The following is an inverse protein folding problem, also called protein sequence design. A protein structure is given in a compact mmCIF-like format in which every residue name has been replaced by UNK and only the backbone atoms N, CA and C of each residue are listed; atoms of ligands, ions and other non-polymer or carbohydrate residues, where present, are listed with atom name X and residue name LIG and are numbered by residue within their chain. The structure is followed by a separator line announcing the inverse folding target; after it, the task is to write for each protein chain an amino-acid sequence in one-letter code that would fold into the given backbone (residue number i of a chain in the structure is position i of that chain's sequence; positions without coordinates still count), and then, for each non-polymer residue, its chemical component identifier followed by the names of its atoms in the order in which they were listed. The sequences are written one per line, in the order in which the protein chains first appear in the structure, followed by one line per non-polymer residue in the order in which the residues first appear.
data_IF_565534271662
#
_entry.id   IF_565534271662
#
_cell.length_a   1.000
_cell.length_b   1.000
_cell.length_c   1.000
_cell.angle_alpha   90.00
_cell.angle_beta   90.00
_cell.angle_gamma   90.00
#
_symmetry.space_group_name_H-M   'P 1'
#
loop_
_entity.id
_entity.type
_entity.pdbx_description
1 polymer ?
#
# COMPACT_ATOMS: atom_id res chain seq x y z
N UNK A 1 20.24 -6.36 -18.42
CA UNK A 1 20.58 -8.16 -18.08
C UNK A 1 19.54 -8.23 -17.83
N UNK A 2 18.36 -9.56 -18.21
CA UNK A 2 17.63 -10.07 -17.86
C UNK A 2 17.78 -10.63 -16.70
N UNK A 3 17.22 -10.72 -15.47
CA UNK A 3 17.43 -10.88 -14.10
C UNK A 3 16.99 -12.67 -14.71
N UNK A 4 17.44 -13.82 -14.50
CA UNK A 4 17.66 -14.81 -14.47
C UNK A 4 16.75 -15.71 -13.64
N UNK A 5 15.45 -16.09 -13.79
CA UNK A 5 14.47 -16.85 -12.88
C UNK A 5 15.37 -18.36 -12.34
N UNK A 6 15.64 -17.82 -11.02
CA UNK A 6 15.88 -19.22 -10.59
C UNK A 6 15.02 -20.35 -10.41
N UNK A 7 14.87 -21.15 -11.10
CA UNK A 7 13.95 -21.91 -10.68
C UNK A 7 13.94 -22.89 -9.53
N UNK A 8 12.45 -22.81 -8.58
CA UNK A 8 12.91 -23.54 -7.74
C UNK A 8 12.38 -25.20 -8.05
N UNK A 9 13.08 -25.92 -7.56
CA UNK A 9 12.32 -27.83 -7.20
C UNK A 9 11.33 -27.88 -6.98
N UNK A 10 10.76 -27.04 -6.26
CA UNK A 10 9.66 -26.94 -5.50
C UNK A 10 8.34 -25.66 -5.78
N UNK A 11 7.27 -26.30 -5.53
CA UNK A 11 6.14 -25.18 -6.45
C UNK A 11 5.67 -24.60 -5.03
N UNK A 12 5.13 -23.26 -5.37
CA UNK A 12 5.27 -21.70 -4.33
C UNK A 12 3.69 -22.11 -3.05
N UNK A 13 2.92 -23.35 -3.54
CA UNK A 13 2.21 -23.95 -2.45
C UNK A 13 2.90 -24.60 -1.60
N UNK A 14 3.57 -25.30 -1.69
CA UNK A 14 4.32 -26.52 -1.38
C UNK A 14 5.29 -25.37 -0.49
N UNK A 15 6.04 -24.27 -0.41
CA UNK A 15 7.09 -23.60 -0.24
C UNK A 15 5.88 -22.74 0.99
N UNK A 16 5.47 -22.40 0.30
CA UNK A 16 4.46 -21.50 1.35
C UNK A 16 3.97 -22.50 2.85
N UNK A 17 3.74 -23.69 2.78
CA UNK A 17 3.22 -24.79 3.53
C UNK A 17 4.07 -24.87 4.58
N UNK A 18 5.52 -24.84 3.98
CA UNK A 18 6.86 -25.54 4.54
C UNK A 18 6.98 -24.56 5.46
N UNK A 19 6.98 -23.05 5.09
CA UNK A 19 7.29 -22.00 5.88
C UNK A 19 6.50 -21.60 6.95
N UNK A 20 4.94 -21.80 6.59
CA UNK A 20 3.96 -22.22 7.79
C UNK A 20 4.59 -22.81 8.94
N UNK A 21 4.68 -23.94 8.47
CA UNK A 21 5.12 -25.18 9.40
C UNK A 21 6.48 -24.57 10.10
N UNK A 22 7.62 -24.04 9.72
CA UNK A 22 8.75 -23.24 10.09
C UNK A 22 8.09 -22.36 11.20
N UNK A 23 7.58 -21.61 10.77
CA UNK A 23 6.74 -19.99 11.92
C UNK A 23 6.04 -20.58 13.20
N UNK A 24 5.52 -21.75 12.47
CA UNK A 24 4.84 -22.44 13.69
C UNK A 24 5.69 -22.85 14.74
N UNK A 25 6.66 -23.36 14.47
CA UNK A 25 7.33 -24.54 15.50
C UNK A 25 8.50 -23.23 16.48
N UNK A 26 8.93 -22.04 15.73
CA UNK A 26 9.77 -21.23 16.24
C UNK A 26 9.07 -20.17 16.66
N UNK A 27 7.78 -19.70 16.73
CA UNK A 27 7.42 -18.54 17.42
C UNK A 27 6.24 -18.80 18.37
N UNK A 28 6.71 -17.70 19.55
CA UNK A 28 5.90 -18.06 20.43
C UNK A 28 4.14 -17.68 20.37
N UNK A 29 4.17 -16.50 19.26
CA UNK A 29 2.76 -15.76 19.53
C UNK A 29 2.77 -15.52 17.58
N UNK A 30 1.45 -15.68 16.80
CA UNK A 30 1.56 -14.98 15.47
C UNK A 30 0.11 -14.30 15.38
N UNK A 31 0.64 -13.15 14.72
CA UNK A 31 -1.01 -12.36 14.12
C UNK A 31 -0.76 -12.56 13.14
N UNK A 32 -2.15 -12.78 12.52
CA UNK A 32 -2.38 -13.26 11.17
C UNK A 32 -3.00 -11.49 11.05
N UNK A 33 -2.44 -10.44 10.18
CA UNK A 33 -3.24 -9.19 9.49
C UNK A 33 -4.32 -9.45 8.50
N UNK A 34 -5.32 -9.62 8.40
CA UNK A 34 -6.44 -10.11 7.85
C UNK A 34 -7.13 -8.97 7.04
N UNK A 35 -7.03 -8.48 5.75
CA UNK A 35 -7.44 -7.38 5.53
C UNK A 35 -8.82 -7.81 4.11
N UNK A 36 -9.22 -9.35 4.51
CA UNK A 36 -9.90 -9.39 3.23
C UNK A 36 -9.68 -9.69 1.80
N UNK A 37 -8.65 -8.97 1.57
CA UNK A 37 -8.08 -8.92 0.18
C UNK A 37 -7.75 -10.26 -0.67
N UNK A 38 -7.21 -10.29 -1.49
CA UNK A 38 -6.75 -11.43 -2.39
C UNK A 38 -5.71 -12.12 -1.59
N UNK A 39 -5.07 -11.42 -1.89
CA UNK A 39 -3.63 -12.22 -1.02
C UNK A 39 -3.96 -13.03 0.41
N UNK A 40 -4.45 -11.79 1.42
CA UNK A 40 -4.72 -12.17 2.66
C UNK A 40 -6.01 -13.44 2.93
N UNK A 41 -6.82 -13.47 1.64
CA UNK A 41 -7.30 -14.56 1.89
C UNK A 41 -6.67 -15.98 1.37
N UNK A 42 -5.96 -16.11 0.55
CA UNK A 42 -4.70 -17.20 0.37
C UNK A 42 -3.83 -17.56 1.68
N UNK A 43 -3.28 -16.58 2.54
CA UNK A 43 -2.73 -16.66 3.47
C UNK A 43 -3.82 -17.27 4.87
N UNK A 44 -5.17 -16.57 4.74
CA UNK A 44 -5.75 -17.23 5.43
C UNK A 44 -6.68 -18.90 5.35
N UNK A 45 -6.57 -19.46 3.92
CA UNK A 45 -6.91 -20.20 3.38
C UNK A 45 -5.96 -21.44 3.82
N UNK A 46 -4.62 -21.38 3.42
CA UNK A 46 -3.18 -22.05 3.63
C UNK A 46 -3.64 -22.10 5.72
N UNK A 47 -3.35 -21.10 6.13
CA UNK A 47 -3.68 -21.48 7.54
C UNK A 47 -4.53 -22.10 8.53
N UNK A 48 -5.71 -21.65 7.73
CA UNK A 48 -7.00 -22.94 8.17
C UNK A 48 -6.90 -23.78 7.91
N UNK A 49 -6.82 -24.62 6.57
CA UNK A 49 -6.22 -25.86 5.97
C UNK A 49 -5.54 -26.53 6.94
N UNK A 50 -4.33 -25.93 7.25
CA UNK A 50 -3.41 -27.14 7.83
C UNK A 50 -3.75 -27.00 9.05
N UNK A 51 -4.52 -25.67 9.84
CA UNK A 51 -5.07 -26.09 11.06
C UNK A 51 -5.73 -27.50 11.08
N UNK A 52 -6.96 -27.09 10.47
CA UNK A 52 -8.27 -28.35 10.33
C UNK A 52 -7.55 -29.52 9.70
N UNK A 53 -6.63 -29.67 9.14
CA UNK A 53 -5.56 -31.10 9.14
C UNK A 53 -5.27 -31.68 10.22
N UNK A 54 -5.06 -30.85 11.33
CA UNK A 54 -4.04 -30.97 12.50
C UNK A 54 -2.66 -30.66 12.49
N UNK A 55 -1.61 -30.02 11.30
CA UNK A 55 -0.69 -29.76 10.73
C UNK A 55 -0.01 -28.57 11.66
N UNK A 56 -1.23 -27.66 12.44
CA UNK A 56 -0.56 -26.96 13.14
C UNK A 56 -1.78 -26.45 13.99
N UNK A 57 -1.62 -26.00 15.08
CA UNK A 57 -2.38 -25.40 16.26
C UNK A 57 -2.84 -24.17 16.26
N UNK A 58 -4.30 -24.10 15.70
CA UNK A 58 -4.82 -22.80 15.61
C UNK A 58 -5.06 -21.65 16.61
N UNK A 59 -5.25 -22.85 18.04
CA UNK A 59 -5.42 -21.69 19.04
C UNK A 59 -3.98 -20.88 19.63
N UNK A 60 -3.29 -21.16 19.00
CA UNK A 60 -1.66 -20.40 18.87
C UNK A 60 -1.77 -19.16 18.29
N UNK A 61 -2.92 -19.04 17.59
CA UNK A 61 -3.10 -17.76 16.10
C UNK A 61 -3.93 -16.60 16.93
N UNK A 62 -3.62 -15.42 16.78
CA UNK A 62 -4.80 -14.20 16.59
C UNK A 62 -4.67 -13.47 15.86
N UNK A 63 -6.04 -13.36 14.64
CA UNK A 63 -6.56 -12.96 13.66
C UNK A 63 -6.60 -11.05 14.22
N UNK A 64 -6.28 -10.81 13.12
CA UNK A 64 -6.56 -9.03 13.66
C UNK A 64 -7.11 -8.44 12.78
N UNK A 65 -8.30 -8.20 12.29
CA UNK A 65 -8.66 -7.22 11.29
C UNK A 65 -8.92 -5.74 11.57
N UNK A 66 -7.97 -5.28 11.00
CA UNK A 66 -8.28 -3.61 11.06
C UNK A 66 -9.53 -2.94 10.19
N UNK A 67 -10.55 -2.65 11.10
CA UNK A 67 -11.68 -1.69 10.38
C UNK A 67 -11.67 -0.58 10.31
N UNK A 68 -11.32 -0.35 8.79
CA UNK A 68 -11.23 0.95 8.56
C UNK A 68 -12.61 1.92 8.05
N UNK A 69 -13.64 1.48 8.82
CA UNK A 69 -14.91 1.82 8.55
C UNK A 69 -15.40 2.25 7.28
N UNK A 70 -14.71 2.78 6.52
CA UNK A 70 -14.44 3.00 4.86
C UNK A 70 -14.28 1.46 3.89
N UNK A 71 -15.09 0.53 4.18
CA UNK A 71 -14.53 -0.57 3.66
C UNK A 71 -15.96 -0.88 2.48
N UNK A 72 -16.05 -1.95 1.33
CA UNK A 72 -16.87 -2.80 0.62
C UNK A 72 -17.68 -3.33 2.22
N UNK A 73 -19.06 -3.23 1.34
CA UNK A 73 -19.68 -4.55 2.01
C UNK A 73 -19.32 -5.89 2.04
N UNK A 74 -19.14 -6.24 0.77
CA UNK A 74 -18.70 -7.61 0.62
C UNK A 74 -17.24 -7.79 1.46
N UNK A 75 -16.82 -7.00 1.43
CA UNK A 75 -15.44 -7.03 2.31
C UNK A 75 -15.51 -7.62 3.96
N UNK A 76 -16.87 -6.63 4.55
CA UNK A 76 -17.28 -6.91 5.80
C UNK A 76 -17.90 -8.12 5.53
N UNK A 77 -18.68 -8.63 4.93
CA UNK A 77 -19.17 -9.70 4.69
C UNK A 77 -18.06 -11.09 4.91
N UNK A 78 -17.21 -11.18 4.15
CA UNK A 78 -15.98 -11.99 4.28
C UNK A 78 -15.62 -12.22 5.61
N UNK A 79 -14.98 -11.29 5.69
CA UNK A 79 -14.44 -10.78 7.65
C UNK A 79 -15.28 -11.79 8.21
N UNK A 80 -16.81 -11.57 8.67
CA UNK A 80 -17.61 -12.26 9.14
C UNK A 80 -17.99 -13.85 9.03
N UNK A 81 -17.32 -13.91 7.62
CA UNK A 81 -17.42 -15.46 7.08
C UNK A 81 -16.12 -16.09 7.93
N UNK A 82 -14.72 -15.27 7.68
CA UNK A 82 -13.73 -15.78 8.13
C UNK A 82 -13.31 -15.63 9.50
N UNK A 83 -13.86 -15.12 10.12
CA UNK A 83 -14.11 -14.91 11.90
C UNK A 83 -14.61 -16.11 12.01
N UNK A 84 -16.28 -16.79 11.28
CA UNK A 84 -16.40 -17.90 11.72
C UNK A 84 -15.77 -19.00 11.12
N UNK A 85 -14.69 -19.45 10.60
CA UNK A 85 -13.85 -20.17 10.53
C UNK A 85 -12.90 -20.06 11.07
N UNK A 86 -12.20 -19.13 11.67
CA UNK A 86 -10.81 -19.22 12.26
C UNK A 86 -11.14 -19.58 13.82
N UNK A 87 -12.30 -19.33 14.16
CA UNK A 87 -13.18 -19.73 15.71
C UNK A 87 -12.91 -20.92 15.58
N UNK A 88 -13.28 -21.90 14.43
CA UNK A 88 -13.35 -23.13 14.41
C UNK A 88 -12.03 -23.64 15.14
N UNK A 89 -11.11 -23.42 14.42
CA UNK A 89 -9.90 -24.14 14.99
C UNK A 89 -9.25 -23.21 15.93
N UNK A 90 -10.59 -22.80 16.51
CA UNK A 90 -9.65 -22.48 18.28
C UNK A 90 -9.07 -21.04 17.90
N UNK A 91 -8.67 -19.92 16.89
CA UNK A 91 -7.83 -19.05 17.01
C UNK A 91 -8.91 -17.91 17.70
N UNK A 92 -8.31 -16.91 18.31
CA UNK A 92 -8.85 -15.77 18.50
C UNK A 92 -9.25 -14.74 17.52
N UNK A 93 -9.93 -13.99 17.04
CA UNK A 93 -10.24 -13.61 16.22
C UNK A 93 -10.50 -11.96 16.33
N UNK A 94 -9.60 -10.67 16.70
CA UNK A 94 -9.87 -9.71 17.14
C UNK A 94 -10.20 -8.54 16.04
N UNK A 95 -11.63 -7.90 16.04
CA UNK A 95 -11.78 -7.19 15.31
C UNK A 95 -11.80 -5.67 15.91
N UNK A 96 -11.02 -4.65 15.19
CA UNK A 96 -10.79 -3.21 15.76
C UNK A 96 -11.29 -1.83 14.99
N UNK A 97 -12.14 -1.66 15.27
CA UNK A 97 -12.79 -0.43 14.95
C UNK A 97 -12.59 0.93 15.84
N UNK A 98 -11.44 1.60 15.68
CA UNK A 98 -10.96 2.22 16.49
C UNK A 98 -10.37 3.71 15.17
N UNK A 99 -10.39 4.52 16.29
CA UNK A 99 -10.50 6.12 15.71
C UNK A 99 -8.57 6.35 15.36
N UNK A 100 -8.34 5.88 14.55
CA UNK A 100 -6.79 5.70 13.25
C UNK A 100 -6.91 7.09 12.66
N UNK A 101 -6.06 7.87 12.66
CA UNK A 101 -5.94 8.94 11.94
C UNK A 101 -5.33 8.48 10.35
N UNK A 102 -5.36 8.95 9.23
CA UNK A 102 -5.92 8.09 8.02
C UNK A 102 -5.11 9.27 6.90
N UNK A 103 -4.29 9.84 6.01
CA UNK A 103 -4.52 10.41 4.89
C UNK A 103 -5.63 10.25 4.09
N UNK A 104 -6.05 11.35 3.60
CA UNK A 104 -7.34 10.80 3.05
C UNK A 104 -7.32 11.45 1.39
N UNK A 105 -7.63 10.57 0.55
CA UNK A 105 -7.13 10.47 -0.85
C UNK A 105 -8.01 11.87 -1.41
N UNK A 106 -8.91 12.39 -0.73
CA UNK A 106 -10.39 13.50 -1.17
C UNK A 106 -9.48 15.05 -0.43
N UNK A 107 -8.91 15.22 0.77
CA UNK A 107 -8.64 16.36 1.51
C UNK A 107 -7.12 16.89 1.42
N UNK A 108 -6.45 15.62 0.16
CA UNK A 108 -5.24 16.65 -0.20
C UNK A 108 -5.36 17.69 -0.91
N UNK A 109 -6.89 18.04 -1.14
CA UNK A 109 -7.15 19.32 -1.40
C UNK A 109 -7.32 20.64 -0.73
N UNK A 110 -7.44 20.09 0.68
CA UNK A 110 -7.31 21.00 1.88
C UNK A 110 -6.50 20.42 3.14
N UNK A 111 -5.86 21.62 3.45
CA UNK A 111 -4.87 22.48 4.67
C UNK A 111 -4.96 20.79 5.41
N UNK A 112 -5.76 20.30 6.29
CA UNK A 112 -6.04 19.42 7.32
C UNK A 112 -6.02 18.22 7.24
N UNK A 113 -6.23 17.63 6.05
CA UNK A 113 -5.36 16.44 5.25
C UNK A 113 -5.12 15.37 5.94
N UNK A 114 -6.70 15.00 6.78
CA UNK A 114 -5.92 13.80 7.49
C UNK A 114 -7.68 13.45 8.22
N UNK A 115 -8.07 12.13 7.64
CA UNK A 115 -9.08 12.02 8.30
C UNK A 115 -9.12 11.15 9.22
N UNK A 116 -10.28 10.97 10.13
CA UNK A 116 -10.12 9.93 11.54
C UNK A 116 -11.24 8.42 11.27
N UNK A 117 -11.03 7.67 10.89
CA UNK A 117 -12.04 6.63 11.44
C UNK A 117 -12.65 6.43 12.70
N UNK A 118 -13.96 5.93 12.50
CA UNK A 118 -14.86 5.38 13.68
C UNK A 118 -14.57 6.83 14.39
N UNK A 119 -14.57 8.02 13.85
CA UNK A 119 -14.36 9.43 14.80
C UNK A 119 -15.21 9.61 15.98
N UNK A 120 -15.14 9.82 16.85
CA UNK A 120 -15.99 9.96 18.26
C UNK A 120 -17.00 11.40 17.95
N UNK A 121 -18.00 11.43 17.87
CA UNK A 121 -19.06 12.39 17.69
C UNK A 121 -19.39 12.61 16.44
N UNK A 122 -19.01 11.91 15.86
CA UNK A 122 -19.65 12.09 13.97
C UNK A 122 -20.34 10.46 13.65
N UNK A 123 -20.98 9.37 14.85
CA UNK A 123 -21.51 8.27 14.94
C UNK A 123 -22.48 8.46 13.79
N UNK A 124 -23.14 9.67 13.57
CA UNK A 124 -23.89 9.29 12.66
C UNK A 124 -23.94 9.46 11.55
N UNK A 125 -22.83 9.95 11.40
CA UNK A 125 -22.55 9.66 9.76
C UNK A 125 -21.33 9.09 9.60
N UNK A 126 -20.97 7.99 10.71
CA UNK A 126 -20.32 6.83 10.36
C UNK A 126 -20.78 5.81 8.69
N UNK A 127 -20.16 5.58 8.04
CA UNK A 127 -20.23 4.59 6.95
C UNK A 127 -21.51 3.50 7.71
N UNK A 128 -20.92 3.15 8.65
CA UNK A 128 -22.25 1.91 9.32
C UNK A 128 -21.45 1.85 10.77
N UNK A 129 -22.58 0.99 11.53
CA UNK A 129 -21.99 0.52 12.70
C UNK A 129 -21.13 -0.41 12.85
N UNK A 130 -20.25 -0.05 14.16
CA UNK A 130 -19.21 -1.50 14.81
C UNK A 130 -20.00 -2.61 15.41
N UNK A 131 -19.74 -3.93 14.53
CA UNK A 131 -20.14 -4.77 15.09
C UNK A 131 -20.81 -5.10 16.69
N UNK A 132 -21.32 -5.65 17.47
CA UNK A 132 -21.37 -5.77 18.80
C UNK A 132 -19.83 -6.37 19.62
N UNK A 133 -19.16 -7.18 18.78
CA UNK A 133 -18.18 -7.94 19.48
C UNK A 133 -16.59 -7.03 18.90
N UNK A 134 -16.46 -5.90 17.90
CA UNK A 134 -15.53 -5.22 18.09
C UNK A 134 -15.10 -4.33 18.99
N UNK A 135 -13.70 -4.18 18.87
CA UNK A 135 -12.91 -3.90 20.00
C UNK A 135 -12.95 -2.29 19.53
N UNK A 136 -13.69 -1.46 20.23
CA UNK A 136 -13.84 -0.16 19.94
C UNK A 136 -13.17 1.01 20.97
N UNK A 137 -12.03 0.37 21.99
CA UNK A 137 -11.15 1.11 23.09
C UNK A 137 -9.73 0.12 22.93
N UNK A 138 -8.82 0.74 23.08
CA UNK A 138 -7.83 0.27 23.06
C UNK A 138 -6.58 0.99 23.93
N UNK A 139 -5.97 0.48 24.81
CA UNK A 139 -4.91 1.45 25.98
C UNK A 139 -3.54 2.16 24.93
N UNK A 140 -3.45 1.24 23.93
CA UNK A 140 -2.46 1.94 22.91
C UNK A 140 -3.10 2.90 22.65
N UNK A 141 -4.36 3.13 21.86
CA UNK A 141 -4.78 4.46 21.05
C UNK A 141 -5.02 5.26 22.38
N UNK A 142 -5.23 6.20 22.56
CA UNK A 142 -5.28 7.27 23.92
C UNK A 142 -6.68 8.21 24.03
N UNK A 143 -6.36 8.60 22.55
CA UNK A 143 -6.86 9.78 21.95
C UNK A 143 -7.26 9.86 20.10
N UNK A 144 -8.40 9.96 19.86
CA UNK A 144 -8.79 10.03 18.28
C UNK A 144 -7.71 10.87 17.36
N UNK A 145 -7.08 9.91 16.27
CA UNK A 145 -6.36 10.53 15.70
C UNK A 145 -4.76 10.85 16.08
N UNK A 146 -4.44 9.53 17.21
CA UNK A 146 -2.90 9.88 17.90
C UNK A 146 -2.30 9.18 16.90
N UNK A 147 -2.36 7.94 16.29
CA UNK A 147 -1.69 7.49 15.30
C UNK A 147 -2.41 7.05 14.26
N UNK A 148 -1.36 6.41 13.77
CA UNK A 148 -1.99 5.98 12.44
C UNK A 148 -2.33 4.14 12.76
N UNK A 149 -3.28 3.01 11.69
CA UNK A 149 -3.19 1.29 12.33
C UNK A 149 -1.71 0.83 12.42
N UNK A 150 -1.23 1.08 11.12
CA UNK A 150 0.47 0.71 10.98
C UNK A 150 1.44 0.74 12.43
N UNK A 151 1.39 2.01 13.33
CA UNK A 151 2.09 2.02 14.58
C UNK A 151 0.70 1.90 15.46
N UNK A 152 -0.14 1.73 15.30
CA UNK A 152 -0.81 0.55 16.16
C UNK A 152 -0.40 -0.70 16.37
N UNK A 153 -0.17 -1.18 15.19
CA UNK A 153 0.17 -2.82 15.06
C UNK A 153 1.21 -2.83 15.62
N UNK A 154 2.47 -1.91 15.19
CA UNK A 154 3.46 -2.17 15.13
C UNK A 154 4.06 -2.23 17.31
N UNK A 155 2.44 -1.31 18.16
CA UNK A 155 3.02 -1.10 19.33
C UNK A 155 2.31 -2.72 20.17
N UNK A 156 0.75 -2.68 19.63
CA UNK A 156 0.25 -3.74 20.35
C UNK A 156 0.52 -4.81 19.87
N UNK A 157 1.31 -5.60 18.83
CA UNK A 157 1.43 -6.86 18.65
C UNK A 157 3.07 -7.30 18.55
N UNK A 158 3.93 -6.36 18.98
CA UNK A 158 5.20 -6.01 19.17
C UNK A 158 5.89 -7.31 20.06
N UNK A 159 4.90 -8.10 20.49
CA UNK A 159 5.67 -9.67 21.43
C UNK A 159 5.28 -10.88 20.51
N UNK A 160 4.98 -10.50 18.76
CA UNK A 160 4.60 -12.05 18.91
C UNK A 160 5.05 -11.64 16.96
N UNK A 161 4.75 -12.37 16.11
CA UNK A 161 5.16 -12.04 14.67
C UNK A 161 3.94 -11.81 13.93
N UNK A 162 3.93 -10.66 13.21
CA UNK A 162 3.21 -10.60 12.33
C UNK A 162 2.78 -10.90 11.03
N UNK A 163 1.93 -12.33 10.25
CA UNK A 163 1.52 -12.90 9.12
C UNK A 163 0.89 -11.84 8.26
N UNK A 164 1.70 -11.65 6.97
CA UNK A 164 1.34 -10.95 5.73
C UNK A 164 0.77 -11.26 5.07
N UNK A 165 0.22 -11.15 3.94
CA UNK A 165 -0.24 -11.57 2.88
C UNK A 165 0.36 -10.56 1.50
N UNK A 166 1.77 -10.52 1.54
CA UNK A 166 2.62 -9.17 0.87
C UNK A 166 3.25 -10.51 -0.14
N UNK A 167 3.43 -9.80 -1.03
CA UNK A 167 4.03 -10.40 -2.61
C UNK A 167 5.41 -9.49 -2.85
N UNK A 168 6.60 -10.12 -3.45
CA UNK A 168 7.47 -9.22 -3.83
C UNK A 168 7.15 -8.68 -5.21
N UNK A 169 6.12 -9.49 -6.04
CA UNK A 169 6.22 -8.80 -7.51
C UNK A 169 4.86 -7.51 -7.63
N UNK A 170 4.50 -7.28 -6.40
CA UNK A 170 3.59 -5.59 -6.37
C UNK A 170 4.63 -4.83 -6.15
N UNK A 171 5.47 -4.39 -6.00
CA UNK A 171 6.74 -3.12 -5.81
C UNK A 171 8.08 -3.82 -5.68
N UNK A 172 9.04 -2.57 -5.79
CA UNK A 172 10.53 -3.00 -5.79
C UNK A 172 10.34 -2.63 -4.08
N UNK A 173 10.10 -1.95 -3.49
CA UNK A 173 10.48 -1.42 -1.97
C UNK A 173 9.98 -2.45 -0.79
N UNK A 174 8.80 -3.81 -1.70
CA UNK A 174 8.50 -4.63 -0.75
C UNK A 174 9.76 -5.64 -1.23
N UNK A 175 10.34 -5.84 -2.59
CA UNK A 175 11.31 -6.76 -2.71
C UNK A 175 12.64 -6.36 -2.24
N UNK A 176 12.68 -5.29 -2.06
CA UNK A 176 14.11 -4.87 -0.73
C UNK A 176 13.72 -5.08 0.52
N UNK A 177 12.26 -5.15 1.02
CA UNK A 177 11.98 -5.42 2.61
C UNK A 177 12.24 -7.05 2.87
N UNK A 178 12.25 -7.67 1.28
CA UNK A 178 12.15 -9.46 1.86
C UNK A 178 13.47 -9.74 1.19
N UNK A 179 14.32 -8.99 0.70
CA UNK A 179 15.51 -9.30 0.32
C UNK A 179 16.44 -9.15 1.26
N UNK A 180 16.12 -8.52 2.31
CA UNK A 180 16.81 -7.87 3.80
C UNK A 180 15.67 -9.26 4.77
N UNK A 181 15.26 -9.92 4.46
CA UNK A 181 15.19 -11.28 5.55
C UNK A 181 15.98 -12.38 5.70
N UNK A 182 15.84 -12.94 6.22
CA UNK A 182 16.14 -14.20 6.30
C UNK A 182 15.43 -15.63 5.00
N UNK A 183 16.08 -16.57 4.79
CA UNK A 183 15.82 -17.18 3.89
C UNK A 183 14.30 -17.61 3.67
N UNK A 184 13.29 -17.68 4.71
CA UNK A 184 12.16 -18.28 5.21
C UNK A 184 11.45 -16.93 4.78
N UNK A 185 11.67 -15.71 4.71
CA UNK A 185 11.01 -14.55 4.02
C UNK A 185 10.81 -14.02 5.91
N UNK A 186 11.04 -14.50 6.87
CA UNK A 186 10.85 -13.82 8.08
C UNK A 186 11.85 -13.19 8.50
N UNK A 187 11.32 -12.27 9.73
CA UNK A 187 12.31 -11.73 10.60
C UNK A 187 11.76 -11.77 12.07
N UNK A 188 12.18 -11.32 13.29
CA UNK A 188 11.59 -11.09 14.57
C UNK A 188 10.87 -10.29 14.76
N UNK A 189 9.75 -10.05 13.67
CA UNK A 189 8.61 -9.40 13.47
C UNK A 189 7.37 -9.40 12.48
N UNK A 190 7.95 -10.12 11.24
CA UNK A 190 7.37 -10.14 10.09
C UNK A 190 7.40 -11.21 9.43
N UNK A 191 6.52 -11.94 8.62
CA UNK A 191 6.74 -13.41 8.22
C UNK A 191 5.31 -12.66 7.04
N UNK A 192 6.11 -13.72 5.97
CA UNK A 192 5.60 -13.20 4.63
C UNK A 192 5.43 -14.62 3.53
N UNK A 193 4.62 -15.83 4.08
CA UNK A 193 4.37 -17.07 3.70
C UNK A 193 4.46 -17.27 2.37
N UNK A 194 3.53 -16.44 1.43
CA UNK A 194 3.49 -16.27 -0.19
C UNK A 194 4.70 -15.23 -0.95
N UNK A 195 5.57 -14.55 -0.11
CA UNK A 195 5.97 -13.23 -1.07
C UNK A 195 6.25 -13.58 -2.35
N UNK A 196 6.91 -14.95 -2.58
CA UNK A 196 7.18 -15.40 -4.16
C UNK A 196 5.82 -15.54 -5.19
N UNK A 197 4.77 -15.79 -4.42
CA UNK A 197 3.36 -15.72 -5.09
C UNK A 197 3.29 -14.99 -6.34
N UNK A 198 3.49 -15.70 -7.62
CA UNK A 198 2.65 -13.70 -8.68
C UNK A 198 1.09 -13.85 -8.70
N UNK A 199 0.48 -12.88 -9.35
CA UNK A 199 -0.80 -12.59 -9.77
C UNK A 199 -1.83 -14.00 -10.47
N UNK A 200 -0.65 -14.65 -11.07
CA UNK A 200 -1.49 -16.02 -11.68
C UNK A 200 -1.66 -17.22 -10.52
N UNK A 201 -0.73 -17.10 -9.14
CA UNK A 201 -0.57 -18.56 -8.11
C UNK A 201 -1.82 -18.03 -7.47
N UNK A 202 -2.12 -16.74 -6.94
CA UNK A 202 -3.31 -16.25 -6.32
C UNK A 202 -4.46 -16.70 -6.80
N UNK A 203 -4.64 -16.66 -8.06
CA UNK A 203 -6.39 -16.23 -8.97
C UNK A 203 -6.08 -17.70 -9.27
N UNK A 204 -5.16 -18.59 -9.51
CA UNK A 204 -5.17 -20.20 -9.88
C UNK A 204 -5.68 -21.20 -8.24
N UNK A 205 -4.97 -20.64 -6.97
CA UNK A 205 -5.43 -20.71 -5.78
C UNK A 205 -6.37 -20.80 -4.95
N UNK A 206 -6.97 -19.26 -5.50
CA UNK A 206 -8.70 -19.03 -5.06
C UNK A 206 -9.22 -19.92 -6.02
N UNK A 207 -9.62 -19.94 -7.52
CA UNK A 207 -10.34 -20.82 -8.34
C UNK A 207 -10.38 -22.49 -7.73
N UNK A 208 -9.00 -22.79 -7.61
CA UNK A 208 -8.95 -24.33 -7.43
C UNK A 208 -9.70 -24.60 -6.29
N UNK A 209 -9.89 -23.77 -4.95
CA UNK A 209 -9.73 -24.19 -3.59
C UNK A 209 -11.33 -23.37 -3.54
N UNK A 210 -11.90 -23.23 -4.60
CA UNK A 210 -13.47 -22.45 -4.63
C UNK A 210 -13.48 -21.93 -3.47
N UNK A 211 -12.60 -20.73 -3.30
CA UNK A 211 -12.27 -19.91 -2.21
C UNK A 211 -13.25 -18.52 -2.20
N UNK A 212 -14.59 -17.88 -1.93
CA UNK A 212 -14.95 -17.10 -1.46
C UNK A 212 -14.13 -15.59 -1.35
N UNK A 213 -14.16 -14.79 -2.11
CA UNK A 213 -13.40 -13.32 -2.11
C UNK A 213 -14.63 -12.32 -2.43
N UNK A 214 -14.14 -11.01 -1.98
CA UNK A 214 -15.37 -9.90 -1.77
C UNK A 214 -15.65 -9.63 -3.36
N UNK A 215 -17.29 -9.66 -3.49
CA UNK A 215 -17.74 -9.66 -4.87
C UNK A 215 -17.43 -8.16 -5.30
N UNK A 216 -16.93 -7.16 -5.00
CA UNK A 216 -16.48 -5.79 -4.95
C UNK A 216 -15.26 -5.78 -6.01
N UNK A 217 -14.39 -7.30 -6.28
CA UNK A 217 -13.30 -7.12 -7.84
C UNK A 217 -13.95 -7.77 -8.64
N UNK A 218 -15.31 -8.12 -8.63
CA UNK A 218 -15.61 -8.78 -9.90
C UNK A 218 -16.74 -7.32 -10.29
N UNK A 219 -17.46 -6.63 -9.53
CA UNK A 219 -17.89 -5.18 -9.62
C UNK A 219 -16.76 -4.26 -10.42
N UNK A 220 -15.60 -4.34 -9.78
CA UNK A 220 -14.46 -3.37 -10.15
C UNK A 220 -14.03 -4.17 -11.64
N UNK A 221 -13.92 -5.23 -11.65
CA UNK A 221 -13.30 -5.71 -13.07
C UNK A 221 -14.76 -5.47 -14.34
N UNK A 222 -15.67 -5.52 -13.95
CA UNK A 222 -16.76 -5.16 -14.88
C UNK A 222 -16.75 -3.81 -15.51
N UNK A 223 -16.53 -2.98 -14.65
CA UNK A 223 -16.18 -1.35 -14.06
C UNK A 223 -15.34 -0.87 -14.98
N UNK A 224 -14.08 -2.03 -15.71
CA UNK A 224 -13.31 -1.97 -16.25
C UNK A 224 -11.96 -1.57 -15.71
N UNK A 225 -11.76 -1.63 -14.23
CA UNK A 225 -10.74 -1.46 -13.73
C UNK A 225 -9.71 -2.37 -14.21
N UNK A 226 -8.29 -2.50 -14.52
CA UNK A 226 -7.19 -3.13 -14.71
C UNK A 226 -6.91 -4.54 -13.81
N UNK A 227 -6.78 -5.55 -14.15
CA UNK A 227 -6.43 -6.32 -13.29
C UNK A 227 -5.22 -6.26 -12.48
N UNK A 228 -3.79 -5.14 -12.96
CA UNK A 228 -3.16 -5.05 -11.93
C UNK A 228 -4.08 -3.75 -10.94
N UNK A 229 -4.47 -3.23 -10.70
CA UNK A 229 -5.31 -2.61 -10.40
C UNK A 229 -5.90 -2.89 -9.70
N UNK A 230 -6.71 -3.87 -9.82
CA UNK A 230 -7.39 -4.23 -8.47
C UNK A 230 -6.84 -5.16 -7.01
N UNK A 231 -7.44 -3.99 -6.31
CA UNK A 231 -7.01 -4.00 -4.97
C UNK A 231 -7.62 -3.43 -3.80
N UNK A 232 -7.97 -4.18 -2.85
CA UNK A 232 -9.21 -3.58 -2.02
C UNK A 232 -8.51 -2.76 -0.82
N UNK A 233 -8.82 -1.58 -0.72
CA UNK A 233 -8.56 -0.54 -0.15
C UNK A 233 -9.65 0.18 0.72
N UNK A 234 -9.15 1.01 1.81
CA UNK A 234 -10.18 1.97 2.50
C UNK A 234 -10.38 2.66 1.26
N UNK A 235 -11.91 3.47 1.59
CA UNK A 235 -12.45 4.08 0.64
C UNK A 235 -11.75 5.32 0.17
N UNK A 236 -11.37 6.03 2.15
CA UNK A 236 -10.70 7.53 2.07
C UNK A 236 -8.88 7.36 2.08
N UNK A 237 -8.75 5.87 1.95
CA UNK A 237 -7.01 6.40 1.80
C UNK A 237 -6.23 6.66 0.42
N UNK A 238 -5.14 7.55 0.50
CA UNK A 238 -4.66 8.07 -0.15
C UNK A 238 -4.55 7.20 -1.59
N UNK A 239 -4.29 5.99 -1.79
CA UNK A 239 -4.28 5.22 -2.72
C UNK A 239 -5.30 5.03 -3.33
N UNK A 240 -7.28 5.30 -3.06
CA UNK A 240 -7.83 4.54 -3.44
C UNK A 240 -8.92 5.41 -3.96
N UNK A 241 -8.57 6.86 -4.49
CA UNK A 241 -9.53 7.44 -4.79
C UNK A 241 -9.40 7.17 -6.58
N UNK A 242 -8.73 6.45 -6.82
CA UNK A 242 -9.28 5.52 -8.43
C UNK A 242 -10.37 4.96 -8.09
N UNK A 243 -10.68 4.34 -7.33
CA UNK A 243 -11.79 2.97 -6.74
C UNK A 243 -13.43 3.63 -6.26
N UNK A 244 -12.95 4.82 -5.97
CA UNK A 244 -14.14 6.03 -5.98
C UNK A 244 -14.91 5.92 -7.02
N UNK A 245 -14.57 6.52 -8.18
CA UNK A 245 -15.13 6.68 -9.38
C UNK A 245 -16.00 5.32 -10.01
N UNK A 246 -15.26 4.24 -9.31
CA UNK A 246 -16.03 3.17 -9.89
C UNK A 246 -17.31 2.88 -9.12
N UNK A 247 -16.94 3.38 -7.68
CA UNK A 247 -18.06 2.94 -6.37
C UNK A 247 -19.84 3.73 -7.11
N UNK A 248 -19.57 4.79 -7.66
CA UNK A 248 -21.03 5.53 -8.38
C UNK A 248 -21.48 4.81 -9.10
N UNK A 249 -20.75 4.19 -9.91
CA UNK A 249 -21.48 3.14 -10.98
C UNK A 249 -21.76 2.20 -10.95
N UNK A 250 -20.94 1.15 -10.09
CA UNK A 250 -21.38 0.03 -9.59
C UNK A 250 -22.51 -0.16 -8.27
N UNK A 251 -22.38 0.54 -7.05
CA UNK A 251 -22.88 0.72 -5.69
C UNK A 251 -23.13 2.20 -5.71
N UNK A 252 -24.48 2.72 -6.03
CA UNK A 252 -24.80 3.97 -5.65
C UNK A 252 -25.45 4.08 -4.46
N UNK A 253 -25.75 3.36 -3.15
CA UNK A 253 -26.14 3.07 -2.23
C UNK A 253 -24.88 3.49 -1.14
N UNK A 254 -24.04 2.77 -1.70
CA UNK A 254 -22.68 3.23 -1.26
C UNK A 254 -22.17 4.65 -1.32
N UNK A 255 -22.31 4.74 -2.19
CA UNK A 255 -21.40 6.44 -2.43
C UNK A 255 -22.31 7.47 -1.94
N UNK A 256 -23.82 6.94 -1.76
CA UNK A 256 -24.76 8.06 -0.88
C UNK A 256 -24.41 7.94 0.33
N UNK A 257 -23.96 6.87 1.45
CA UNK A 257 -23.27 7.13 2.27
C UNK A 257 -21.78 7.84 2.35
N UNK A 258 -20.77 7.15 1.46
CA UNK A 258 -19.69 8.04 1.20
C UNK A 258 -19.65 9.83 1.27
N UNK A 259 -20.86 10.02 0.39
CA UNK A 259 -21.13 11.91 0.46
C UNK A 259 -21.71 11.83 1.72
N UNK A 260 -22.29 11.53 2.57
CA UNK A 260 -22.59 11.43 4.09
C UNK A 260 -21.93 11.61 4.82
N UNK A 261 -20.17 10.78 4.65
CA UNK A 261 -19.61 10.64 5.19
C UNK A 261 -18.27 12.07 5.41
N UNK A 262 -18.14 12.13 4.26
CA UNK A 262 -17.49 12.86 2.89
C UNK A 262 -18.28 14.01 2.34
N UNK A 263 -18.46 14.75 2.63
CA UNK A 263 -19.43 16.02 1.88
C UNK A 263 -18.13 16.12 0.48
N UNK A 264 -17.52 16.10 0.42
CA UNK A 264 -16.34 16.58 -0.39
C UNK A 264 -15.96 15.29 -1.54
N UNK A 265 -16.52 14.22 -1.40
CA UNK A 265 -16.42 13.06 -1.83
C UNK A 265 -16.76 13.15 -3.16
N UNK A 266 -18.16 14.29 -3.53
CA UNK A 266 -18.16 14.47 -5.03
C UNK A 266 -17.27 15.31 -6.03
N UNK A 267 -16.15 16.10 -5.45
CA UNK A 267 -15.32 16.94 -6.16
C UNK A 267 -14.16 15.77 -7.08
N UNK A 268 -14.53 14.40 -6.40
CA UNK A 268 -13.86 13.78 -7.18
C UNK A 268 -14.17 12.91 -8.45
N UNK A 269 -15.29 13.10 -8.69
CA UNK A 269 -16.89 12.94 -9.71
C UNK A 269 -16.68 13.82 -10.92
N UNK A 270 -16.87 15.53 -10.22
CA UNK A 270 -16.18 16.52 -11.50
C UNK A 270 -14.76 16.63 -11.67
N UNK A 271 -14.39 16.24 -10.88
CA UNK A 271 -12.61 16.12 -11.59
C UNK A 271 -11.97 15.11 -11.92
N UNK A 272 -12.47 14.25 -12.23
CA UNK A 272 -11.93 13.06 -12.36
C UNK A 272 -11.21 12.72 -13.85
N UNK A 273 -11.65 13.68 -14.95
CA UNK A 273 -11.43 13.48 -16.64
C UNK A 273 -10.40 15.00 -16.36
N UNK A 274 -9.94 15.34 -15.46
CA UNK A 274 -8.99 16.83 -15.16
C UNK A 274 -7.48 16.11 -15.64
N UNK A 275 -6.70 17.12 -15.38
CA UNK A 275 -4.99 16.76 -15.38
C UNK A 275 -4.92 16.32 -13.95
N UNK A 276 -5.63 16.84 -13.24
CA UNK A 276 -5.46 16.49 -11.85
C UNK A 276 -5.48 15.36 -11.70
N UNK A 277 -6.20 14.74 -12.22
CA UNK A 277 -6.43 12.82 -11.66
C UNK A 277 -5.93 12.15 -12.79
N UNK A 278 -5.73 13.14 -14.29
CA UNK A 278 -4.96 12.47 -15.38
C UNK A 278 -3.57 12.08 -14.81
N UNK A 279 -3.12 10.71 -14.80
CA UNK A 279 -1.74 10.29 -14.49
C UNK A 279 -1.69 9.85 -16.70
N UNK A 280 -1.16 11.09 -16.71
CA UNK A 280 -1.11 10.77 -18.39
C UNK A 280 -0.51 9.46 -19.19
N UNK A 281 -1.59 9.19 -20.01
CA UNK A 281 -1.01 7.79 -20.74
C UNK A 281 -1.44 8.66 -22.24
N UNK A 282 -1.56 9.72 -22.37
CA UNK A 282 -1.67 10.62 -23.31
C UNK A 282 -0.52 9.98 -24.40
N UNK A 283 -0.08 10.25 -25.60
CA UNK A 283 0.24 10.14 -26.58
C UNK A 283 1.48 12.08 -26.53
N UNK A 284 2.58 11.82 -26.48
CA UNK A 284 3.15 13.06 -26.84
C UNK A 284 2.81 14.43 -27.67
N UNK A 285 2.18 15.47 -27.68
CA UNK A 285 1.88 16.74 -27.40
C UNK A 285 2.81 17.73 -27.66
N UNK A 286 2.39 18.63 -28.50
CA UNK A 286 3.60 19.53 -28.96
C UNK A 286 4.05 20.40 -27.45
N UNK A 287 3.37 20.39 -26.74
CA UNK A 287 3.80 21.28 -25.34
C UNK A 287 4.99 20.23 -24.44
N UNK A 288 4.76 18.82 -24.53
CA UNK A 288 5.68 17.90 -24.47
C UNK A 288 7.19 18.27 -24.66
N UNK A 289 6.92 18.46 -26.04
CA UNK A 289 8.61 18.98 -26.89
C UNK A 289 8.74 20.29 -26.55
N UNK A 290 8.21 21.35 -26.19
CA UNK A 290 8.63 22.56 -25.26
C UNK A 290 9.45 22.23 -23.76
N UNK A 291 8.98 20.88 -23.51
CA UNK A 291 8.84 20.45 -22.22
C UNK A 291 10.70 19.95 -21.93
N UNK A 292 10.72 19.42 -22.93
CA UNK A 292 12.24 18.73 -23.06
C UNK A 292 13.29 20.38 -23.62
N UNK A 293 13.23 20.96 -23.51
CA UNK A 293 13.68 21.78 -24.12
C UNK A 293 14.40 22.89 -22.61
N UNK A 294 13.42 22.68 -21.54
CA UNK A 294 13.86 23.87 -20.28
C UNK A 294 15.01 22.98 -19.83
N UNK A 295 15.68 23.99 -19.02
CA UNK A 295 16.50 23.72 -18.37
C UNK A 295 16.40 23.58 -16.53
N UNK A 296 15.56 21.72 -16.21
CA UNK A 296 15.49 21.71 -14.94
C UNK A 296 16.14 21.82 -13.92
N UNK A 297 17.77 21.86 -14.06
CA UNK A 297 18.63 22.13 -13.41
C UNK A 297 18.66 23.31 -12.67
N UNK A 298 18.23 23.94 -13.65
CA UNK A 298 18.11 25.80 -13.64
C UNK A 298 17.10 26.21 -12.42
N UNK A 299 16.38 25.53 -12.91
CA UNK A 299 14.75 25.29 -12.20
C UNK A 299 14.30 25.45 -11.26
N UNK A 300 15.36 23.94 -11.10
CA UNK A 300 15.53 23.02 -9.24
C UNK A 300 16.09 24.09 -8.77
N UNK A 301 17.18 25.03 -9.10
CA UNK A 301 18.23 25.67 -8.06
C UNK A 301 17.41 27.04 -8.00
N UNK A 302 16.78 27.93 -9.33
CA UNK A 302 16.04 28.86 -8.73
C UNK A 302 15.03 28.76 -7.25
N UNK A 303 13.99 27.85 -7.76
CA UNK A 303 12.92 27.24 -7.19
C UNK A 303 13.74 27.12 -5.32
N UNK A 304 14.81 25.84 -5.30
CA UNK A 304 14.90 25.90 -4.07
C UNK A 304 16.02 26.65 -3.38
N UNK A 305 16.45 27.38 -4.03
CA UNK A 305 17.79 28.65 -3.44
C UNK A 305 17.45 30.05 -4.04
N UNK A 306 16.87 30.60 -5.05
CA UNK A 306 16.74 31.66 -5.32
C UNK A 306 15.14 32.58 -5.49
N UNK A 307 14.71 31.75 -5.61
CA UNK A 307 13.40 32.70 -5.60
C UNK A 307 12.31 31.12 -5.23
N UNK A 308 12.19 30.92 -4.06
CA UNK A 308 11.15 29.43 -3.48
C UNK A 308 10.01 30.11 -3.48
N UNK A 309 10.14 31.44 -3.06
CA UNK A 309 8.47 32.88 -2.71
C UNK A 309 7.78 32.97 -3.75
N UNK A 310 8.39 32.65 -5.42
CA UNK A 310 7.44 32.82 -6.63
C UNK A 310 6.77 31.62 -7.16
N UNK A 311 7.27 30.22 -6.44
CA UNK A 311 6.49 29.23 -6.86
C UNK A 311 4.99 28.56 -5.60
N UNK A 312 4.56 28.08 -6.03
CA UNK A 312 3.33 27.99 -5.43
C UNK A 312 3.57 26.59 -5.04
N UNK A 313 3.87 26.69 -3.14
CA UNK A 313 4.93 25.24 -3.05
C UNK A 313 3.43 24.55 -1.87
N UNK A 314 2.86 23.49 -1.97
CA UNK A 314 2.39 23.01 -0.87
C UNK A 314 3.18 23.16 0.25
N UNK A 315 2.32 23.57 1.74
CA UNK A 315 2.78 23.97 2.83
C UNK A 315 3.72 22.82 3.03
N UNK A 316 3.23 21.79 3.34
CA UNK A 316 3.79 19.95 3.39
C UNK A 316 4.88 19.94 3.08
N UNK A 317 5.27 20.12 1.43
CA UNK A 317 6.55 20.50 0.88
C UNK A 317 7.38 21.60 1.30
N UNK A 318 6.95 22.58 1.46
CA UNK A 318 7.61 23.97 2.24
C UNK A 318 8.45 23.20 3.65
N UNK A 319 7.45 22.39 4.06
CA UNK A 319 8.68 21.75 5.39
C UNK A 319 9.88 20.76 4.90
N UNK A 320 9.89 20.21 3.56
CA UNK A 320 10.44 19.22 3.35
C UNK A 320 11.34 19.89 2.78
N UNK A 321 11.88 21.30 1.98
CA UNK A 321 12.52 21.47 1.38
C UNK A 321 14.20 21.63 1.76
N UNK A 322 14.31 21.64 3.01
CA UNK A 322 15.83 21.36 3.02
C UNK A 322 16.32 19.89 2.94
N UNK A 323 15.62 19.01 2.75
CA UNK A 323 15.95 17.93 2.35
C UNK A 323 15.76 17.53 0.90
N UNK A 324 14.95 18.21 0.05
CA UNK A 324 15.30 18.77 -1.38
C UNK A 324 16.52 19.81 -1.70
N UNK A 325 17.14 20.35 -0.97
CA UNK A 325 18.06 21.26 -1.01
C UNK A 325 19.30 19.89 -0.70
N UNK A 326 19.21 19.24 0.08
CA UNK A 326 20.47 18.55 0.40
C UNK A 326 20.41 17.27 -0.90
N UNK A 327 19.33 16.96 -0.62
CA UNK A 327 19.44 15.95 -2.26
C UNK A 327 19.62 16.96 -3.59
N UNK A 328 19.02 18.02 -3.71
CA UNK A 328 19.69 19.05 -5.00
C UNK A 328 21.64 18.52 -4.67
N UNK A 329 21.81 19.15 -3.48
CA UNK A 329 23.46 19.43 -3.77
C UNK A 329 24.15 17.79 -3.87
N UNK A 330 23.73 17.24 -3.08
CA UNK A 330 24.65 15.76 -2.99
C UNK A 330 24.31 15.22 -4.60
N UNK A 331 23.19 15.46 -5.26
CA UNK A 331 23.65 14.80 -6.39
C UNK A 331 23.89 15.48 -7.56
N UNK A 332 24.26 16.27 -7.31
CA UNK A 332 25.49 17.36 -8.66
C UNK A 332 26.34 16.27 -8.75
N UNK A 333 26.51 16.51 -10.78
CA UNK A 333 27.62 15.53 -10.78
C UNK A 333 27.19 14.05 -10.51
N UNK A 334 26.27 13.65 -10.34
CA UNK A 334 25.40 12.24 -10.58
C UNK A 334 24.25 12.51 -11.16
N UNK A 335 23.38 13.39 -11.03
CA UNK A 335 22.01 13.74 -11.27
C UNK A 335 21.81 14.26 -13.27
N UNK A 336 21.05 13.23 -13.98
CA UNK A 336 20.48 13.55 -15.07
C UNK A 336 19.54 14.40 -15.06
N UNK A 337 19.62 14.94 -16.57
CA UNK A 337 18.31 15.98 -16.94
C UNK A 337 17.19 15.06 -16.70
N UNK A 338 16.66 14.58 -16.67
CA UNK A 338 15.58 13.26 -16.03
C UNK A 338 15.01 13.45 -14.69
N UNK A 339 16.27 13.54 -13.87
CA UNK A 339 15.88 13.56 -12.45
C UNK A 339 16.01 14.89 -12.07
N UNK A 340 16.53 16.28 -12.46
CA UNK A 340 16.20 17.15 -12.03
C UNK A 340 14.31 17.74 -12.43
N UNK A 341 14.31 17.15 -13.85
CA UNK A 341 12.89 17.06 -13.92
C UNK A 341 11.63 16.32 -12.96
N UNK A 342 12.55 15.51 -12.66
CA UNK A 342 11.44 14.39 -11.33
C UNK A 342 11.57 15.33 -10.04
N UNK A 343 12.73 15.81 -9.99
CA UNK A 343 12.72 16.60 -8.40
C UNK A 343 12.09 17.66 -8.54
N UNK A 344 12.15 18.55 -9.57
CA UNK A 344 11.21 19.76 -10.02
C UNK A 344 9.48 19.81 -9.68
N UNK A 345 9.13 18.57 -10.42
CA UNK A 345 7.54 17.92 -10.35
C UNK A 345 7.39 17.37 -8.96
N UNK A 346 8.19 16.52 -8.54
CA UNK A 346 7.44 16.08 -7.03
C UNK A 346 7.85 17.51 -6.16
N UNK A 347 8.74 18.48 -6.41
CA UNK A 347 8.47 19.86 -5.34
C UNK A 347 7.16 20.40 -5.59
N UNK A 348 7.12 20.86 -6.95
CA UNK A 348 5.83 21.64 -7.16
C UNK A 348 4.29 20.56 -7.03
N UNK A 349 4.08 19.69 -7.31
CA UNK A 349 3.19 18.50 -6.91
C UNK A 349 3.06 18.38 -5.89
N UNK A 350 3.90 18.57 -4.50
CA UNK A 350 3.88 18.33 -3.41
C UNK A 350 4.14 16.72 -3.34
N UNK A 351 5.52 16.47 -2.19
CA UNK A 351 5.88 15.03 -2.04
C UNK A 351 5.79 14.98 -0.07
N UNK A 352 4.72 14.82 0.52
CA UNK A 352 4.41 15.29 1.93
C UNK A 352 5.16 14.05 2.57
N UNK A 353 4.89 13.01 2.23
CA UNK A 353 5.65 11.60 2.80
C UNK A 353 7.20 11.09 2.24
N UNK A 354 7.44 12.11 1.37
CA UNK A 354 9.08 12.18 1.14
C UNK A 354 9.38 10.67 0.10
N UNK A 355 8.42 10.41 -0.65
CA UNK A 355 8.56 8.70 -1.32
C UNK A 355 8.91 9.21 -2.82
N UNK A 356 8.67 10.29 -3.21
CA UNK A 356 9.20 10.68 -4.58
C UNK A 356 10.57 11.11 -4.10
N UNK A 357 11.26 11.44 -3.15
CA UNK A 357 12.29 11.91 -2.54
C UNK A 357 13.39 10.91 -2.37
N UNK A 358 13.06 9.74 -1.70
CA UNK A 358 13.66 8.56 -1.77
C UNK A 358 13.92 7.51 -3.03
N UNK A 359 12.70 7.88 -3.62
CA UNK A 359 12.73 6.77 -4.92
C UNK A 359 13.75 7.58 -6.02
N UNK A 360 14.18 9.08 -5.87
CA UNK A 360 14.77 9.70 -6.83
C UNK A 360 16.12 9.63 -6.29
N UNK A 361 16.46 10.16 -4.96
CA UNK A 361 17.82 9.14 -4.39
C UNK A 361 17.97 8.09 -4.92
N UNK A 362 17.32 6.77 -4.52
CA UNK A 362 18.10 5.47 -5.23
C UNK A 362 18.13 5.74 -6.52
N UNK A 363 17.43 6.12 -7.83
CA UNK A 363 17.21 6.21 -9.53
C UNK A 363 18.30 6.78 -9.50
N UNK A 364 19.30 8.25 -8.92
CA UNK A 364 20.26 8.54 -8.85
C UNK A 364 21.24 7.91 -8.88
N UNK A 365 21.63 7.00 -7.86
CA UNK A 365 22.81 6.34 -7.30
C UNK A 365 22.56 4.88 -8.16
N UNK A 366 21.93 4.51 -8.67
CA UNK A 366 21.28 3.40 -9.71
C UNK A 366 22.45 3.76 -11.00
N UNK A 367 21.58 4.60 -11.77
CA UNK A 367 21.76 5.14 -12.87
C UNK A 367 23.48 5.83 -13.13
N UNK A 368 23.79 6.26 -11.86
CA UNK A 368 25.09 6.92 -11.87
C UNK A 368 26.20 5.21 -11.86
N UNK A 369 25.76 4.67 -11.21
CA UNK A 369 26.44 3.45 -10.89
C UNK A 369 27.25 2.46 -12.01
N UNK A 370 25.32 2.27 -13.50
CA UNK A 370 25.40 1.77 -14.38
C UNK A 370 26.47 2.40 -15.20
N UNK A 371 26.70 3.74 -15.28
CA UNK A 371 27.35 4.31 -16.32
C UNK A 371 29.04 4.54 -15.42
N UNK A 372 29.24 4.26 -14.88
CA UNK A 372 30.81 4.49 -14.00
C UNK A 372 31.03 2.78 -14.52
N UNK A 373 29.86 1.39 -13.91
CA UNK A 373 30.74 0.43 -15.11
C UNK A 373 30.63 0.42 -16.55
N UNK A 374 29.89 0.55 -17.06
CA UNK A 374 30.12 1.19 -18.62
C UNK A 374 31.17 1.70 -19.12
N UNK A 375 31.68 2.69 -18.73
CA UNK A 375 33.03 3.35 -18.55
C UNK A 375 34.03 2.31 -18.66
N UNK A 376 33.86 1.82 -17.22
CA UNK A 376 34.94 1.17 -17.09
C UNK A 376 34.93 -0.07 -17.80
N UNK A 377 33.78 -0.60 -18.90
CA UNK A 377 34.07 -1.51 -19.12
C UNK A 377 34.26 -1.14 -21.07
N UNK A 378 34.05 0.17 -21.11
CA UNK A 378 34.54 0.46 -22.38
C UNK A 378 36.49 0.90 -22.21
N UNK A 379 36.80 1.74 -21.40
CA UNK A 379 38.26 1.05 -21.23
C UNK A 379 38.62 0.04 -21.33
N UNK A 380 38.12 -1.17 -20.71
CA UNK A 380 38.70 -2.47 -21.02
C UNK A 380 38.62 -3.07 -22.21
N UNK A 381 37.97 -2.27 -23.32
CA UNK A 381 37.65 -2.77 -24.36
C UNK A 381 38.81 -2.14 -25.43
N UNK A 382 39.42 -0.90 -24.90
CA UNK A 382 40.22 0.13 -25.73
C UNK A 382 41.52 -0.09 -25.77
N UNK A 383 42.11 -0.85 -24.42
CA UNK A 383 43.32 -1.18 -24.04
C UNK A 383 43.87 -2.60 -24.29
#
# INVERSE_FOLDING_TARGET
MAIKKIESNIDVLTAAKQRIRNIWTSAPKLYLMFSCGKDSLCVSSLIYDMAMSGEIDGKRLTVVFIDEEGIYPSMEEAAFRWRKNFLKIGARFDWYCLPFKQVSCIDSLSASESWITWEPGKEDSWMRQPPPFAIVKSDYLKYAGEMNYQTFCMKAFSDGISILGLRVCESYTRMFTIAQMDSDAYNSKKFYPIYDWSDKDVWYYIKERGLEFPECYIHLYEAGVEKKQLRLSAFFGASSIQGLRWIVQTDPELWSRIEKRIPNAYLVLLYWDSEMFARSTKKRTKAEAEEETKDYKALCKDLLFENTDKYRINHDTLKTLGTWRRLYIKSDGMAKPKHYKKMYESIINGDPKQRDLRTLLNTIYADYAEDTKHGQREKRKRG
#
